data_IF_691473776553
#
_entry.id   IF_691473776553
#
_cell.length_a   1.000
_cell.length_b   1.000
_cell.length_c   1.000
_cell.angle_alpha   90.00
_cell.angle_beta   90.00
_cell.angle_gamma   90.00
#
_symmetry.space_group_name_H-M   'P 1'
#
loop_
_entity.id
_entity.type
_entity.pdbx_description
1 polymer ?
#
# COMPACT_ATOMS: atom_id res chain seq x y z
N UNK A 1 11.20 13.08 0.74
CA UNK A 1 11.19 11.29 0.69
C UNK A 1 11.45 11.18 -1.09
N UNK A 2 12.19 10.51 -1.54
CA UNK A 2 12.00 9.80 -2.88
C UNK A 2 11.51 8.42 -2.84
N UNK A 3 10.10 8.61 -2.86
CA UNK A 3 9.24 6.96 -2.09
C UNK A 3 10.12 5.76 -3.44
N UNK A 4 10.20 6.22 -4.34
CA UNK A 4 10.56 5.05 -5.30
C UNK A 4 11.84 4.57 -5.05
N UNK A 5 13.40 5.35 -4.87
CA UNK A 5 14.14 4.99 -4.87
C UNK A 5 14.37 4.19 -2.96
N UNK A 6 13.25 4.77 -2.05
CA UNK A 6 13.45 3.99 -0.52
C UNK A 6 12.76 2.78 -0.91
N UNK A 7 11.72 2.39 -1.71
CA UNK A 7 11.19 1.17 -1.73
C UNK A 7 11.97 0.42 -2.42
N UNK A 8 13.02 0.79 -3.69
CA UNK A 8 13.78 -0.22 -4.63
C UNK A 8 14.96 -0.59 -3.15
N UNK A 9 15.39 0.16 -2.63
CA UNK A 9 16.26 0.11 -1.88
C UNK A 9 16.23 -0.86 -0.44
N UNK A 10 14.68 -0.82 -0.02
CA UNK A 10 14.65 -1.62 1.24
C UNK A 10 14.12 -2.76 1.48
N UNK A 11 14.02 -3.75 2.04
CA UNK A 11 13.85 -4.98 2.35
C UNK A 11 12.61 -4.83 3.40
N UNK A 12 11.70 -5.33 3.43
CA UNK A 12 10.27 -5.45 4.92
C UNK A 12 9.44 -5.80 4.41
N UNK A 13 8.36 -5.61 6.03
CA UNK A 13 6.90 -5.94 5.86
C UNK A 13 6.34 -4.99 5.58
N UNK A 14 5.57 -5.01 4.80
CA UNK A 14 4.43 -3.96 4.68
C UNK A 14 2.79 -4.40 5.37
N UNK A 15 2.40 -3.56 6.13
CA UNK A 15 1.08 -3.43 6.26
C UNK A 15 0.45 -2.18 5.85
N UNK A 16 -0.93 -2.71 5.57
CA UNK A 16 -1.89 -2.01 5.18
C UNK A 16 -3.11 -1.84 6.09
N UNK A 17 -3.25 -0.63 6.64
CA UNK A 17 -4.41 -0.53 7.96
C UNK A 17 -6.04 0.46 6.94
N UNK A 18 -6.77 0.07 7.06
CA UNK A 18 -8.16 0.32 6.38
C UNK A 18 -8.83 0.30 7.82
N UNK A 19 -9.95 1.09 7.32
CA UNK A 19 -11.75 1.14 7.86
C UNK A 19 -12.77 1.11 7.15
N UNK A 20 -13.48 0.66 7.65
CA UNK A 20 -14.81 0.80 7.04
C UNK A 20 -16.00 2.07 7.74
N UNK A 21 -16.69 2.74 6.23
CA UNK A 21 -17.52 3.55 7.03
C UNK A 21 -17.99 4.00 8.40
N UNK A 22 -18.14 2.94 9.01
CA UNK A 22 -17.85 3.08 10.66
C UNK A 22 -17.14 3.30 11.50
N UNK A 23 -15.83 3.14 10.94
CA UNK A 23 -14.82 3.22 11.59
C UNK A 23 -14.04 1.75 12.01
N UNK A 24 -15.09 1.11 11.76
CA UNK A 24 -14.14 -0.42 12.20
C UNK A 24 -12.97 -0.40 11.41
N UNK A 25 -12.03 -0.69 12.16
CA UNK A 25 -10.52 -1.23 11.33
C UNK A 25 -9.94 -2.64 11.18
N UNK A 26 -9.13 -2.84 10.06
CA UNK A 26 -8.48 -4.35 9.82
C UNK A 26 -7.38 -3.51 9.35
N UNK A 27 -6.06 -4.59 9.43
CA UNK A 27 -5.05 -4.68 9.07
C UNK A 27 -4.62 -5.66 8.60
N UNK A 28 -3.82 -5.69 7.19
CA UNK A 28 -3.19 -6.75 6.42
C UNK A 28 -1.87 -6.61 6.24
N UNK A 29 -1.45 -7.84 5.63
CA UNK A 29 0.21 -7.71 5.13
C UNK A 29 -0.05 -7.49 3.89
N UNK A 30 1.18 -6.67 3.03
CA UNK A 30 0.82 -5.94 1.44
C UNK A 30 2.02 -6.52 1.63
N UNK A 31 2.86 -6.13 0.03
CA UNK A 31 3.82 -6.60 -0.59
C UNK A 31 4.23 -4.88 -0.89
N UNK A 32 5.68 -4.62 -0.72
CA UNK A 32 5.91 -3.23 -1.58
C UNK A 32 4.99 -2.61 -2.58
N UNK A 33 5.15 -1.28 -2.75
CA UNK A 33 3.84 -0.64 -3.32
C UNK A 33 4.47 -0.05 -4.46
N UNK A 34 3.88 0.20 -5.70
CA UNK A 34 4.33 0.06 -7.19
C UNK A 34 4.04 1.67 -6.46
N UNK A 35 5.50 2.63 -6.98
CA UNK A 35 5.47 3.81 -6.77
C UNK A 35 5.40 4.45 -8.22
N UNK A 36 4.26 5.29 -8.31
CA UNK A 36 3.79 5.99 -9.36
C UNK A 36 3.80 7.09 -9.87
N UNK A 37 4.38 7.92 -8.71
CA UNK A 37 4.51 9.22 -8.99
C UNK A 37 5.66 9.32 -8.09
N UNK A 38 5.54 10.99 -7.83
CA UNK A 38 6.29 11.64 -6.92
C UNK A 38 5.78 11.43 -4.84
N UNK A 39 4.46 11.14 -4.80
CA UNK A 39 3.83 11.40 -3.80
C UNK A 39 2.54 10.42 -4.12
N UNK A 40 2.46 9.30 -5.06
CA UNK A 40 1.80 8.55 -5.48
C UNK A 40 1.96 6.87 -5.44
N UNK A 41 1.11 6.57 -4.92
CA UNK A 41 1.63 5.11 -4.80
C UNK A 41 0.20 3.92 -5.18
N UNK A 42 0.95 2.53 -6.06
CA UNK A 42 -0.03 1.62 -6.17
C UNK A 42 -0.43 0.77 -5.57
N UNK A 43 -1.15 -0.46 -5.24
CA UNK A 43 -1.74 -1.38 -4.45
C UNK A 43 -2.10 -2.21 -5.66
N UNK A 44 -1.89 -3.47 -5.55
CA UNK A 44 -3.15 -4.68 -6.17
C UNK A 44 -3.36 -5.28 -4.86
N UNK A 45 -4.80 -4.95 -5.02
CA UNK A 45 -5.73 -4.72 -3.73
C UNK A 45 -6.89 -6.62 -4.40
N UNK A 46 -6.60 -7.32 -3.58
CA UNK A 46 -7.80 -8.83 -3.60
C UNK A 46 -9.13 -8.49 -3.28
N UNK A 47 -10.05 -9.14 -3.56
CA UNK A 47 -11.81 -8.77 -3.08
C UNK A 47 -11.89 -9.61 -1.86
N UNK A 48 -11.16 -8.52 -0.63
CA UNK A 48 -10.77 -9.27 0.27
C UNK A 48 -11.47 -7.95 0.86
N UNK A 49 -11.72 -7.79 3.03
CA UNK A 49 -11.85 -7.08 3.44
C UNK A 49 -10.77 -5.88 3.19
N UNK A 50 -10.18 -5.34 3.60
CA UNK A 50 -9.18 -4.53 2.76
C UNK A 50 -9.72 -3.88 1.44
N UNK A 51 -9.92 -4.02 0.49
CA UNK A 51 -10.51 -3.68 -1.01
C UNK A 51 -11.96 -2.98 -0.33
N UNK A 52 -12.47 -3.73 0.27
CA UNK A 52 -14.11 -3.34 0.36
C UNK A 52 -14.36 -2.09 1.29
N UNK A 53 -13.19 -1.94 2.26
CA UNK A 53 -12.73 -0.83 3.55
C UNK A 53 -12.67 0.47 2.18
N UNK A 54 -10.99 0.04 1.81
CA UNK A 54 -10.81 1.40 0.90
C UNK A 54 -12.22 1.57 -0.42
N UNK A 55 -13.10 1.08 -0.82
CA UNK A 55 -14.24 1.99 -1.62
C UNK A 55 -15.29 2.51 -0.66
N UNK A 56 -15.31 1.90 0.96
CA UNK A 56 -16.10 2.82 1.48
C UNK A 56 -15.61 3.66 2.36
N UNK A 57 -14.41 4.18 2.54
CA UNK A 57 -13.07 4.56 3.30
C UNK A 57 -12.53 4.84 2.61
N UNK A 58 -11.37 5.98 1.68
CA UNK A 58 -10.64 6.32 1.26
C UNK A 58 -9.25 6.27 1.80
N UNK A 59 -9.54 6.28 3.06
CA UNK A 59 -7.92 6.54 3.79
C UNK A 59 -7.57 5.66 4.64
N UNK A 60 -6.19 5.61 4.83
CA UNK A 60 -5.71 4.49 4.60
C UNK A 60 -4.01 4.66 5.55
N UNK A 61 -3.50 3.84 6.02
CA UNK A 61 -1.80 3.90 6.50
C UNK A 61 -1.23 2.89 5.89
N UNK A 62 -0.43 2.89 5.70
CA UNK A 62 0.60 2.17 5.44
C UNK A 62 1.85 1.98 5.84
N UNK A 63 2.33 0.89 6.88
CA UNK A 63 3.48 1.12 7.77
C UNK A 63 4.16 -0.22 7.07
N UNK A 64 5.52 0.49 6.65
CA UNK A 64 6.32 -0.25 6.30
C UNK A 64 7.77 -0.27 6.96
N UNK A 65 7.89 -1.86 7.78
CA UNK A 65 9.18 -2.25 8.93
C UNK A 65 10.24 -2.84 7.96
N UNK A 66 10.96 -2.10 8.43
CA UNK A 66 12.55 -2.61 7.37
C UNK A 66 12.91 -3.62 8.04
N UNK A 67 13.65 -4.49 7.83
CA UNK A 67 14.18 -5.70 8.24
C UNK A 67 15.94 -5.49 8.67
N UNK A 68 15.29 -5.77 10.08
CA UNK A 68 16.55 -5.44 11.17
C UNK A 68 16.40 -5.16 11.94
N UNK A 69 17.73 -4.57 12.57
CA UNK A 69 17.53 -4.34 14.36
C UNK A 69 16.58 -3.12 13.89
N UNK A 70 15.90 -2.30 15.38
CA UNK A 70 16.07 -1.34 15.62
C UNK A 70 14.81 -0.14 15.22
N UNK A 71 13.64 -0.77 14.55
CA UNK A 71 12.71 -0.89 14.60
C UNK A 71 12.42 0.92 13.73
N UNK A 72 13.29 0.50 12.30
CA UNK A 72 13.00 1.11 11.02
C UNK A 72 12.39 1.13 10.06
N UNK A 73 11.99 1.92 9.81
CA UNK A 73 10.48 1.97 8.54
C UNK A 73 10.19 3.19 8.62
N UNK A 74 8.80 3.00 7.53
CA UNK A 74 8.03 4.75 7.40
C UNK A 74 6.46 4.30 7.84
N UNK A 75 5.75 5.19 7.89
CA UNK A 75 4.14 5.29 8.13
C UNK A 75 3.36 6.23 7.22
N UNK A 76 3.27 5.55 5.87
CA UNK A 76 2.42 6.37 4.89
C UNK A 76 1.43 6.39 5.36
N UNK A 77 0.84 7.84 5.22
CA UNK A 77 -0.70 7.99 5.59
C UNK A 77 -1.31 8.53 4.10
N UNK A 78 -2.47 7.42 3.88
CA UNK A 78 -2.80 7.44 2.16
C UNK A 78 -4.28 8.04 2.05
N UNK A 79 -4.48 8.39 0.95
CA UNK A 79 -5.99 8.68 0.47
C UNK A 79 -6.08 8.40 -1.33
N UNK A 80 -7.03 7.40 -0.98
CA UNK A 80 -7.33 6.50 -2.15
C UNK A 80 -7.88 7.91 -3.48
N UNK A 81 -7.06 7.52 -4.32
CA UNK A 81 -7.37 8.66 -6.11
C UNK A 81 -8.16 8.08 -6.80
N UNK A 82 -7.87 7.01 -6.93
CA UNK A 82 -8.77 6.12 -8.41
C UNK A 82 -8.17 4.47 -7.89
N UNK A 83 -9.22 3.74 -8.82
CA UNK A 83 -9.18 2.18 -8.75
C UNK A 83 -9.27 2.06 -10.27
N UNK A 84 -8.39 1.27 -10.81
CA UNK A 84 -8.31 0.39 -11.98
C UNK A 84 -8.66 -0.96 -11.74
N UNK A 85 -9.94 -1.24 -12.46
CA UNK A 85 -10.72 -2.86 -12.82
C UNK A 85 -10.01 -3.28 -13.61
N UNK A 86 -9.24 -3.01 -14.98
CA UNK A 86 -8.81 -3.69 -16.01
C UNK A 86 -7.60 -4.58 -15.90
N UNK A 87 -8.37 -6.02 -16.29
CA UNK A 87 -7.39 -7.47 -15.65
C UNK A 87 -6.08 -6.90 -16.48
N UNK A 88 -6.10 -6.33 -17.55
CA UNK A 88 -4.53 -6.28 -18.06
C UNK A 88 -3.62 -5.43 -17.55
N UNK A 89 -4.29 -4.00 -17.31
CA UNK A 89 -3.78 -3.07 -16.84
C UNK A 89 -3.54 -3.56 -14.95
N UNK A 90 -3.76 -4.22 -14.47
CA UNK A 90 -3.81 -4.87 -13.13
C UNK A 90 -2.58 -6.16 -13.39
N UNK A 91 -2.69 -6.68 -14.62
CA UNK A 91 -1.68 -8.09 -14.11
C UNK A 91 0.00 -7.28 -14.91
N UNK A 92 -0.17 -6.25 -15.56
CA UNK A 92 0.73 -5.48 -15.82
C UNK A 92 1.65 -4.92 -15.12
N UNK A 93 0.90 -4.85 -13.66
CA UNK A 93 2.14 -4.07 -12.26
C UNK A 93 2.08 -5.66 -11.90
N UNK A 94 0.86 -6.58 -11.69
CA UNK A 94 1.76 -7.58 -10.91
C UNK A 94 2.77 -8.39 -11.81
N UNK A 95 2.70 -8.57 -12.27
CA UNK A 95 4.29 -9.23 -13.39
C UNK A 95 5.52 -8.25 -12.96
N UNK A 96 5.33 -6.97 -12.00
CA UNK A 96 6.73 -6.43 -11.82
C UNK A 96 6.69 -6.42 -11.08
N UNK A 97 5.97 -7.16 -9.93
CA UNK A 97 5.86 -7.80 -8.47
C UNK A 97 6.85 -9.31 -8.63
N UNK A 98 7.62 -8.91 -7.60
CA UNK A 98 8.39 -10.44 -6.79
C UNK A 98 7.38 -11.11 -6.06
N UNK A 99 7.19 -12.48 -6.20
CA UNK A 99 5.95 -13.00 -5.09
C UNK A 99 5.10 -13.05 -5.50
N UNK A 100 4.14 -12.49 -6.24
CA UNK A 100 3.11 -12.40 -6.53
C UNK A 100 2.30 -13.60 -7.85
N UNK A 101 2.16 -14.47 -7.35
CA UNK A 101 1.70 -15.33 -7.91
C UNK A 101 0.53 -16.10 -8.08
N UNK A 102 -0.63 -15.43 -7.37
CA UNK A 102 -1.75 -15.07 -7.34
C UNK A 102 -2.68 -14.96 -8.03
N UNK A 103 -3.04 -15.72 -9.42
CA UNK A 103 -3.98 -15.15 -10.32
C UNK A 103 -5.74 -15.18 -9.99
N UNK A 104 -5.65 -14.30 -9.02
CA UNK A 104 -7.29 -13.62 -8.53
C UNK A 104 -7.58 -12.43 -9.69
N UNK A 105 -8.88 -13.31 -10.67
CA UNK A 105 -8.95 -12.42 -11.67
C UNK A 105 -9.88 -10.87 -11.33
N UNK A 106 -10.16 -11.13 -9.83
CA UNK A 106 -11.22 -9.95 -9.38
C UNK A 106 -10.17 -8.90 -8.85
N UNK A 107 -8.71 -8.94 -8.75
CA UNK A 107 -7.79 -7.79 -7.73
C UNK A 107 -8.24 -6.38 -8.92
N UNK A 108 -8.17 -5.55 -8.40
CA UNK A 108 -7.94 -4.43 -8.40
C UNK A 108 -6.73 -3.55 -7.94
N UNK A 109 -6.25 -2.32 -9.02
CA UNK A 109 -4.86 -1.92 -8.74
C UNK A 109 -5.35 -0.34 -8.41
N UNK A 110 -5.18 0.00 -7.04
CA UNK A 110 -5.42 1.01 -6.41
C UNK A 110 -4.57 2.55 -6.28
N UNK A 111 -5.11 3.34 -6.55
CA UNK A 111 -4.14 4.31 -6.51
C UNK A 111 -4.59 4.89 -5.12
N UNK A 112 -3.16 5.45 -4.61
CA UNK A 112 -3.38 6.43 -3.26
C UNK A 112 -2.21 7.60 -3.29
N UNK A 113 -2.70 9.06 -2.63
CA UNK A 113 -1.65 9.77 -2.63
C UNK A 113 -1.14 9.34 -1.14
N UNK A 114 0.14 9.52 -1.13
CA UNK A 114 0.71 9.93 0.19
C UNK A 114 0.39 11.16 0.31
N UNK A 115 -0.18 11.58 1.72
CA UNK A 115 -0.27 12.94 2.43
C UNK A 115 0.87 13.16 3.34
N UNK A 116 1.47 11.86 4.63
CA UNK A 116 2.12 12.96 4.74
C UNK A 116 2.94 11.41 5.61
N UNK A 117 4.25 11.88 5.85
CA UNK A 117 5.32 10.59 6.01
C UNK A 117 5.66 10.57 7.28
N UNK A 118 5.30 9.35 7.94
CA UNK A 118 5.94 9.41 9.38
C UNK A 118 7.06 8.51 9.44
N UNK A 119 7.90 8.62 10.77
CA UNK A 119 9.00 7.44 11.14
C UNK A 119 8.14 6.21 11.75
N UNK A 120 8.26 5.13 11.59
CA UNK A 120 7.86 4.28 12.13
C UNK A 120 7.30 4.09 13.48
N UNK A 121 8.74 4.88 14.38
CA UNK A 121 8.09 4.71 15.56
C UNK A 121 8.47 6.59 16.05
N UNK A 122 7.98 6.89 16.77
CA UNK A 122 7.42 8.52 17.38
C UNK A 122 6.95 9.79 16.16
N UNK A 123 7.32 10.90 16.50
CA UNK A 123 6.62 11.74 15.56
C UNK A 123 7.79 12.11 14.37
N UNK A 124 8.70 11.49 14.46
CA UNK A 124 9.57 12.00 13.35
C UNK A 124 10.12 13.55 13.19
N UNK A 125 10.26 14.75 13.88
CA UNK A 125 10.77 15.49 14.33
C UNK A 125 12.07 15.69 14.17
#
# INVERSE_FOLDING_TARGET
MDLKEYFENSVGLGILSTADANGNVDSAIYANPHVTGEDTIALIMRPRLSLDNIQHNPKAVYMYIEKGPGYQGRRLYLEKTALEEDPETVNQFRRSSHGDTGGESQAKLVYFKVTRIRPLVGDGE
#
